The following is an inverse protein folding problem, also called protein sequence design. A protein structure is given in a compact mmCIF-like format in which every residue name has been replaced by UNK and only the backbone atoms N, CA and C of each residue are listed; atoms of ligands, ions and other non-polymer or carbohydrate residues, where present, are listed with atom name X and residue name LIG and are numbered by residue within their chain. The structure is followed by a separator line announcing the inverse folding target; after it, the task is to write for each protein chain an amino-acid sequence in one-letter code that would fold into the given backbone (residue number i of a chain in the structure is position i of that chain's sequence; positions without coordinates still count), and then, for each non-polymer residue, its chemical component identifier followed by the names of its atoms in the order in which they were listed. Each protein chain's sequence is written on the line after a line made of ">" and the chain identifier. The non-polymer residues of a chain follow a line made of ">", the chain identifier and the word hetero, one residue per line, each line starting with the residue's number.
data_IF_446161217216
#
_entry.id   IF_446161217216
#
_cell.length_a   1.000
_cell.length_b   1.000
_cell.length_c   1.000
_cell.angle_alpha   90.00
_cell.angle_beta   90.00
_cell.angle_gamma   90.00
#
_symmetry.space_group_name_H-M   'P 1'
#
loop_
_entity.id
_entity.type
_entity.pdbx_description
1 polymer ?
#
# COMPACT_ATOMS: atom_id res chain seq x y z
N UNK A 1 17.58 -5.29 17.27
CA UNK A 1 16.57 -4.93 16.49
C UNK A 1 16.12 -3.86 16.17
N UNK A 2 16.19 -2.83 15.09
CA UNK A 2 15.95 -1.78 14.95
C UNK A 2 14.31 -1.64 13.94
N UNK A 3 13.44 -1.23 14.39
CA UNK A 3 11.98 -1.29 13.37
C UNK A 3 11.64 0.01 12.98
N UNK A 4 11.29 0.67 11.81
CA UNK A 4 10.61 1.98 11.19
C UNK A 4 9.52 1.13 10.77
N UNK A 5 8.43 1.56 11.71
CA UNK A 5 6.95 1.58 11.52
C UNK A 5 6.14 2.70 11.99
N UNK A 6 5.04 2.56 11.34
CA UNK A 6 4.31 3.56 11.32
C UNK A 6 2.96 2.63 12.43
N UNK A 7 2.80 1.34 12.63
CA UNK A 7 1.92 0.36 12.89
C UNK A 7 2.55 -0.18 13.94
N UNK A 8 1.73 -0.58 14.98
CA UNK A 8 2.26 -1.63 16.03
C UNK A 8 1.60 -3.17 15.64
N UNK A 9 2.72 -4.09 15.57
CA UNK A 9 2.62 -5.37 15.74
C UNK A 9 3.80 -6.00 16.25
N UNK A 10 3.65 -7.40 15.51
CA UNK A 10 4.49 -8.80 16.77
C UNK A 10 5.99 -8.34 15.91
N UNK A 11 6.11 -8.00 15.47
CA UNK A 11 7.49 -7.60 14.57
C UNK A 11 8.18 -6.21 15.98
N UNK A 12 7.31 -5.31 15.63
CA UNK A 12 7.41 -3.98 17.11
C UNK A 12 7.80 -4.51 18.39
N UNK A 13 7.00 -5.30 18.71
CA UNK A 13 6.60 -5.87 19.92
C UNK A 13 8.48 -6.27 20.24
N UNK A 14 8.97 -7.38 19.37
CA UNK A 14 10.22 -7.69 19.51
C UNK A 14 11.56 -6.82 19.61
N UNK A 15 10.91 -5.50 19.02
CA UNK A 15 12.15 -4.47 18.64
C UNK A 15 13.01 -4.02 19.68
N UNK A 16 14.02 -3.75 19.87
CA UNK A 16 14.93 -3.40 20.71
C UNK A 16 14.89 -1.67 20.58
N UNK A 17 14.50 -0.90 19.26
CA UNK A 17 14.36 0.55 19.24
C UNK A 17 13.27 0.30 18.19
N UNK A 18 12.12 1.34 18.48
CA UNK A 18 11.12 1.30 17.35
C UNK A 18 11.31 3.09 17.22
N UNK A 19 11.28 3.51 15.94
CA UNK A 19 11.30 4.69 15.03
C UNK A 19 9.88 4.49 14.56
N UNK A 20 9.19 5.90 14.71
CA UNK A 20 7.87 6.12 14.49
C UNK A 20 7.98 6.69 12.72
N UNK A 21 7.44 5.85 12.30
CA UNK A 21 7.46 6.11 10.32
C UNK A 21 6.00 7.11 10.25
N UNK A 22 6.34 8.05 9.31
CA UNK A 22 5.42 8.71 8.77
C UNK A 22 4.27 8.21 7.93
N UNK A 23 3.37 7.83 8.28
CA UNK A 23 2.19 7.18 7.18
C UNK A 23 1.88 7.83 5.67
N UNK A 24 1.41 7.18 5.11
CA UNK A 24 0.98 7.62 3.56
C UNK A 24 0.40 9.11 3.48
N UNK A 25 -0.47 9.35 4.57
CA UNK A 25 -1.68 11.11 4.91
C UNK A 25 -0.11 11.65 5.41
N UNK A 26 0.84 11.42 6.07
CA UNK A 26 1.19 11.89 7.06
C UNK A 26 2.99 12.24 6.08
N UNK A 27 3.37 11.58 4.87
CA UNK A 27 4.63 11.60 4.47
C UNK A 27 4.73 11.98 2.61
N UNK A 28 5.48 12.48 2.23
CA UNK A 28 5.03 11.91 0.92
C UNK A 28 6.26 11.67 0.09
N UNK A 29 5.82 10.94 -1.29
CA UNK A 29 6.99 9.95 -2.23
C UNK A 29 6.63 9.88 -3.39
N UNK A 30 7.34 8.55 -3.64
CA UNK A 30 6.96 8.16 -5.44
C UNK A 30 6.45 6.66 -5.10
N UNK A 31 5.12 6.02 -5.59
CA UNK A 31 5.13 4.72 -5.86
C UNK A 31 5.03 4.94 -7.66
N UNK A 32 5.85 3.38 -7.70
CA UNK A 32 5.89 2.70 -8.87
C UNK A 32 4.68 1.88 -9.33
N UNK A 33 3.43 1.63 -9.68
CA UNK A 33 2.91 0.61 -10.63
C UNK A 33 3.48 -0.28 -11.01
N UNK A 34 2.27 -1.38 -11.16
CA UNK A 34 2.46 -2.57 -12.03
C UNK A 34 2.54 -2.63 -13.31
N UNK A 35 2.17 -0.82 -13.98
CA UNK A 35 2.40 -0.70 -15.57
C UNK A 35 3.57 0.09 -15.32
N UNK A 36 4.80 0.16 -14.24
CA UNK A 36 6.01 0.38 -13.87
C UNK A 36 5.85 2.18 -13.91
N UNK A 37 4.90 2.52 -13.55
CA UNK A 37 4.32 3.98 -13.54
C UNK A 37 5.12 4.38 -12.38
N UNK A 38 5.73 5.03 -12.28
CA UNK A 38 6.30 6.40 -11.58
C UNK A 38 5.41 7.65 -11.19
N UNK A 39 4.80 7.96 -9.81
CA UNK A 39 3.65 8.77 -9.55
C UNK A 39 3.58 9.00 -8.20
N UNK A 40 4.02 10.41 -7.90
CA UNK A 40 4.07 11.56 -6.78
C UNK A 40 3.16 11.30 -6.41
N UNK A 41 3.21 11.01 -4.12
CA UNK A 41 2.19 11.27 -3.87
C UNK A 41 2.77 12.34 -2.60
N UNK A 42 1.54 13.11 -2.01
CA UNK A 42 2.18 13.98 -0.99
C UNK A 42 1.40 13.86 -0.03
N UNK A 43 1.99 14.40 1.11
CA UNK A 43 1.48 14.59 2.52
C UNK A 43 0.32 15.52 2.74
N UNK A 44 -0.96 15.04 3.40
CA UNK A 44 -2.09 15.81 3.17
C UNK A 44 -2.64 16.01 4.24
N UNK A 45 -1.57 15.84 5.83
CA UNK A 45 -1.67 15.61 6.95
C UNK A 45 -0.50 16.41 7.37
N UNK A 46 -0.22 17.65 8.35
CA UNK A 46 0.92 17.97 9.01
C UNK A 46 2.16 17.17 9.63
N UNK A 47 3.21 17.53 9.53
CA UNK A 47 3.66 16.79 10.45
C UNK A 47 3.78 16.74 11.93
N UNK A 48 3.46 15.33 12.18
CA UNK A 48 3.14 15.40 14.09
C UNK A 48 5.15 15.20 14.68
N UNK A 49 4.68 15.88 15.97
CA UNK A 49 6.09 16.38 17.00
C UNK A 49 7.05 14.89 16.82
N UNK A 50 6.34 13.73 17.25
CA UNK A 50 7.13 12.36 17.63
C UNK A 50 7.10 11.51 15.80
N UNK A 51 6.37 12.09 14.66
CA UNK A 51 6.74 11.06 13.73
C UNK A 51 7.51 11.59 12.55
N UNK A 52 8.56 11.02 11.92
CA UNK A 52 9.25 11.71 10.66
C UNK A 52 9.23 10.39 9.59
N UNK A 53 8.90 11.20 8.18
CA UNK A 53 9.15 9.95 7.18
C UNK A 53 10.65 9.33 7.42
N UNK A 54 10.41 7.96 6.71
CA UNK A 54 11.09 6.24 6.97
C UNK A 54 12.69 7.27 6.60
N UNK A 55 12.43 7.54 5.47
CA UNK A 55 14.19 7.88 4.82
C UNK A 55 15.21 8.90 5.50
N UNK A 56 14.31 9.43 6.34
CA UNK A 56 15.18 10.80 7.10
C UNK A 56 15.31 9.84 8.88
N UNK A 57 14.86 8.94 9.29
CA UNK A 57 15.45 7.81 10.28
C UNK A 57 16.40 7.27 9.78
N UNK A 58 16.45 7.10 8.14
CA UNK A 58 17.78 5.90 7.70
C UNK A 58 18.76 7.16 7.58
N UNK A 59 18.44 8.19 7.17
CA UNK A 59 19.42 9.21 7.02
C UNK A 59 20.38 9.53 8.66
N UNK A 60 19.15 10.05 9.73
CA UNK A 60 19.78 10.07 10.64
C UNK A 60 20.76 8.97 11.45
N UNK A 61 20.21 8.14 11.04
CA UNK A 61 21.36 6.52 11.67
C UNK A 61 22.41 6.43 10.63
N UNK A 62 22.38 6.76 9.39
CA UNK A 62 23.73 7.01 8.32
C UNK A 62 24.85 8.12 9.43
N UNK A 63 23.96 9.36 9.58
CA UNK A 63 24.76 10.31 10.03
C UNK A 63 25.56 9.98 11.09
N UNK A 64 24.60 9.34 12.26
CA UNK A 64 24.99 9.05 13.28
C UNK A 64 27.13 7.65 13.06
N UNK A 65 26.29 7.04 11.99
CA UNK A 65 27.68 6.07 11.54
C UNK A 65 28.83 6.73 11.17
N UNK A 66 28.66 8.37 10.35
CA UNK A 66 29.78 8.70 9.71
C UNK A 66 29.67 8.43 8.45
N UNK A 67 28.29 8.21 8.03
CA UNK A 67 28.64 7.87 6.59
C UNK A 67 27.92 9.04 5.88
N UNK A 68 28.96 10.24 4.81
CA UNK A 68 28.76 11.36 4.10
C UNK A 68 27.54 11.16 3.02
N UNK A 69 26.99 10.38 2.17
CA UNK A 69 26.16 10.18 1.15
C UNK A 69 24.91 10.59 1.73
N UNK A 70 24.28 10.06 3.20
CA UNK A 70 22.83 10.52 3.73
C UNK A 70 22.85 12.33 4.05
N UNK A 71 24.11 12.83 4.35
CA UNK A 71 24.38 14.11 5.52
C UNK A 71 23.56 15.40 4.09
N UNK A 72 23.79 14.93 2.72
CA UNK A 72 23.01 15.65 1.70
C UNK A 72 21.24 15.51 1.53
N UNK A 73 20.75 14.46 2.40
CA UNK A 73 19.53 14.77 2.60
C UNK A 73 18.75 15.26 3.14
N UNK A 74 18.35 16.07 2.27
CA UNK A 74 17.83 17.65 3.63
C UNK A 74 15.99 17.44 2.67
N UNK A 75 15.79 17.34 2.15
CA UNK A 75 14.51 17.36 1.35
C UNK A 75 13.98 15.69 0.44
N UNK A 76 12.85 15.10 0.35
CA UNK A 76 12.62 14.05 -0.38
C UNK A 76 12.94 14.07 -1.91
N UNK A 77 13.13 15.30 -2.80
CA UNK A 77 13.84 15.48 -3.69
C UNK A 77 15.34 14.68 -4.46
N UNK A 78 16.32 15.33 -2.66
CA UNK A 78 17.73 14.90 -3.01
C UNK A 78 17.63 13.01 -2.83
N UNK A 79 16.87 12.58 -1.93
CA UNK A 79 16.63 11.12 -1.86
C UNK A 79 16.07 10.50 -3.08
N UNK A 80 15.33 11.14 -3.93
CA UNK A 80 14.70 10.90 -5.48
C UNK A 80 15.88 10.76 -6.56
N UNK A 81 16.33 12.12 -6.51
CA UNK A 81 17.59 12.14 -7.01
C UNK A 81 18.82 11.22 -6.62
N UNK A 82 19.24 10.80 -5.92
CA UNK A 82 20.05 9.70 -5.53
C UNK A 82 19.79 8.61 -5.61
N UNK A 83 18.37 8.10 -5.68
CA UNK A 83 17.67 6.86 -6.34
C UNK A 83 17.56 6.85 -7.59
N UNK A 84 17.63 7.70 -8.33
CA UNK A 84 17.99 7.96 -10.25
C UNK A 84 19.19 7.87 -10.58
N UNK A 85 20.35 8.01 -9.49
CA UNK A 85 21.55 8.22 -10.18
C UNK A 85 21.98 6.68 -9.78
N UNK A 86 21.66 6.22 -8.98
CA UNK A 86 21.90 4.66 -8.45
C UNK A 86 21.47 3.54 -8.46
N UNK A 87 20.14 3.46 -9.25
CA UNK A 87 19.49 2.24 -10.15
C UNK A 87 18.99 3.40 -11.37
N UNK A 88 19.83 2.48 -12.35
CA UNK A 88 19.31 3.09 -14.10
C UNK A 88 18.00 2.98 -14.12
N UNK A 89 17.11 1.94 -13.92
CA UNK A 89 15.60 1.65 -14.07
C UNK A 89 15.32 2.83 -13.23
N UNK A 90 15.52 3.44 -12.59
CA UNK A 90 15.14 4.45 -11.93
C UNK A 90 15.46 6.38 -12.15
N UNK A 91 16.43 6.12 -13.76
CA UNK A 91 16.43 7.32 -13.86
C UNK A 91 15.86 8.42 -13.62
N UNK A 92 14.28 8.41 -14.55
CA UNK A 92 13.59 9.35 -14.32
C UNK A 92 12.23 9.36 -13.61
N UNK A 93 12.85 8.93 -12.22
CA UNK A 93 11.70 9.23 -11.26
C UNK A 93 11.41 10.44 -10.63
N UNK A 94 12.66 11.64 -11.00
CA UNK A 94 12.38 12.84 -10.57
C UNK A 94 11.51 13.31 -11.93
N UNK A 95 10.91 13.01 -12.73
CA UNK A 95 9.77 13.54 -13.59
C UNK A 95 9.01 13.03 -13.24
N UNK A 96 8.38 12.48 -12.51
CA UNK A 96 7.01 11.93 -11.98
C UNK A 96 6.22 12.94 -11.99
N UNK A 97 7.07 14.45 -11.23
CA UNK A 97 5.88 15.50 -11.00
C UNK A 97 7.09 16.28 -10.39
N UNK A 98 6.50 17.55 -10.99
CA UNK A 98 7.58 19.03 -10.59
C UNK A 98 8.21 18.55 -9.07
N UNK A 99 9.13 19.23 -8.76
CA UNK A 99 10.13 19.32 -7.53
C UNK A 99 9.40 20.51 -6.51
N UNK A 100 9.45 20.21 -5.49
CA UNK A 100 9.57 21.18 -3.86
C UNK A 100 9.41 22.91 -4.17
N UNK A 101 10.24 22.87 -5.36
CA UNK A 101 11.01 24.67 -5.52
C UNK A 101 9.85 24.90 -6.48
N UNK A 102 8.57 23.85 -7.26
CA UNK A 102 7.80 24.49 -8.55
C UNK A 102 6.66 25.38 -7.11
N UNK A 103 6.53 26.78 -8.40
CA UNK A 103 5.56 27.43 -8.06
C UNK A 103 4.60 27.69 -9.16
N UNK A 104 3.56 28.64 -9.01
CA UNK A 104 2.88 29.30 -9.98
C UNK A 104 2.96 30.83 -9.86
N UNK A 105 3.46 31.76 -10.53
CA UNK A 105 3.05 33.55 -10.22
C UNK A 105 4.28 33.17 -8.81
N UNK A 106 5.12 32.61 -8.60
CA UNK A 106 6.17 32.59 -7.06
C UNK A 106 5.44 32.19 -6.22
N UNK A 107 3.90 31.37 -6.12
CA UNK A 107 3.11 31.26 -5.20
C UNK A 107 3.06 29.51 -5.08
N UNK A 108 3.17 29.18 -3.80
CA UNK A 108 3.10 27.67 -3.61
C UNK A 108 1.43 26.86 -4.35
N UNK A 109 0.78 25.79 -4.37
CA UNK A 109 -0.20 25.29 -4.90
C UNK A 109 -1.24 24.82 -3.44
N UNK A 110 -2.53 25.95 -3.16
CA UNK A 110 -3.19 25.28 -1.88
C UNK A 110 -3.28 23.84 -1.87
N UNK A 111 -3.04 23.32 -1.08
CA UNK A 111 -3.99 21.94 -0.55
C UNK A 111 -5.63 22.19 -0.55
N UNK A 112 -5.90 22.88 -0.02
CA UNK A 112 -7.02 23.23 0.56
C UNK A 112 -7.97 24.28 -0.66
N UNK A 113 -9.34 23.39 -0.52
CA UNK A 113 -10.19 24.25 -1.78
C UNK A 113 -10.07 25.60 -1.10
N UNK A 114 -10.26 26.68 -1.89
CA UNK A 114 -10.85 28.05 -1.32
C UNK A 114 -12.62 28.36 -0.14
N UNK A 115 -13.16 26.82 -0.35
CA UNK A 115 -14.29 26.59 0.84
C UNK A 115 -14.14 26.28 1.92
N UNK A 116 -12.62 25.64 2.09
CA UNK A 116 -12.81 25.14 3.45
C UNK A 116 -12.91 26.02 4.53
N UNK A 117 -14.11 25.89 4.88
CA UNK A 117 -14.82 27.46 6.09
C UNK A 117 -14.81 26.76 7.15
N UNK A 118 -14.23 25.71 7.84
CA UNK A 118 -14.58 25.11 9.37
C UNK A 118 -12.95 25.04 10.10
N UNK A 119 -11.73 25.42 9.63
CA UNK A 119 -10.66 25.46 10.04
C UNK A 119 -10.62 25.78 11.47
N UNK A 120 -10.83 27.28 11.97
CA UNK A 120 -10.82 27.55 13.05
C UNK A 120 -12.08 26.24 14.16
N UNK A 121 -12.64 25.75 13.54
CA UNK A 121 -13.34 24.74 14.49
C UNK A 121 -12.91 23.68 14.90
N UNK A 122 -12.10 23.09 13.75
CA UNK A 122 -11.64 21.78 14.15
C UNK A 122 -11.10 21.70 15.58
N UNK A 123 -10.37 22.42 15.97
CA UNK A 123 -9.70 22.32 17.40
C UNK A 123 -10.01 23.39 18.28
N UNK A 124 -11.13 24.00 18.35
CA UNK A 124 -11.87 24.68 19.36
C UNK A 124 -11.89 24.29 20.94
N UNK A 125 -11.70 23.47 21.19
CA UNK A 125 -11.44 22.17 22.16
C UNK A 125 -10.47 22.36 22.63
N UNK A 126 -9.25 22.95 21.87
CA UNK A 126 -7.68 22.89 22.60
C UNK A 126 -7.98 24.03 22.66
N UNK A 127 -7.60 24.85 21.42
CA UNK A 127 -7.48 26.27 21.46
C UNK A 127 -8.46 26.95 20.18
N UNK A 128 -9.01 28.11 21.10
CA UNK A 128 -9.78 28.90 20.11
C UNK A 128 -9.31 29.82 19.12
N UNK A 129 -7.76 29.79 19.04
CA UNK A 129 -6.88 30.29 18.13
C UNK A 129 -6.70 29.39 16.40
N UNK A 130 -6.74 29.65 15.81
CA UNK A 130 -6.47 28.54 14.75
C UNK A 130 -4.94 28.34 14.51
N UNK A 131 -4.11 27.25 14.50
CA UNK A 131 -2.74 27.04 15.02
C UNK A 131 -2.16 27.15 13.30
N UNK A 132 -1.36 27.78 13.11
CA UNK A 132 -0.17 28.30 11.90
C UNK A 132 0.03 26.95 11.32
N UNK A 133 -0.64 27.09 9.80
CA UNK A 133 -0.33 25.96 9.28
C UNK A 133 1.28 25.56 9.59
N UNK A 134 1.68 24.08 9.62
CA UNK A 134 3.01 23.66 9.24
C UNK A 134 3.29 24.09 7.81
N UNK A 135 4.50 24.38 8.14
CA UNK A 135 5.78 24.53 6.50
C UNK A 135 6.18 22.99 5.83
N UNK A 136 5.58 22.99 4.44
CA UNK A 136 6.26 21.59 4.03
C UNK A 136 7.45 22.26 3.06
N UNK A 137 8.73 21.43 3.17
CA UNK A 137 9.41 21.93 2.64
C UNK A 137 10.02 20.56 1.31
N UNK A 138 9.39 19.63 1.04
CA UNK A 138 9.16 18.61 0.48
C UNK A 138 8.19 18.76 -0.50
N UNK A 139 7.33 19.54 -0.52
CA UNK A 139 6.48 19.79 -1.99
C UNK A 139 6.34 20.95 -2.22
N UNK A 140 5.68 21.35 -3.56
CA UNK A 140 5.09 22.69 -3.96
C UNK A 140 4.03 23.08 -3.59
N UNK A 141 3.23 22.11 -2.38
CA UNK A 141 2.31 22.10 -1.95
C UNK A 141 2.50 23.39 -0.61
N UNK A 142 1.66 23.69 -0.28
CA UNK A 142 0.63 24.80 1.22
C UNK A 142 -0.25 23.82 2.05
N UNK A 143 -0.16 23.55 2.98
CA UNK A 143 -0.95 23.65 4.18
C UNK A 143 -2.39 24.67 3.93
N UNK A 144 -2.41 25.36 3.49
CA UNK A 144 -3.38 26.18 2.97
C UNK A 144 -4.70 26.26 1.94
N UNK A 145 -5.37 27.24 2.17
CA UNK A 145 -6.53 27.70 1.10
C UNK A 145 -5.65 29.00 0.48
N UNK A 146 -4.91 29.33 0.97
CA UNK A 146 -4.07 30.35 0.08
C UNK A 146 -2.41 29.24 -0.90
N UNK A 147 -2.80 31.04 -2.02
CA UNK A 147 -1.48 30.05 -2.90
C UNK A 147 -2.17 30.69 -4.14
N UNK A 148 -1.25 30.06 -5.49
CA UNK A 148 -1.96 30.24 -6.94
C UNK A 148 -3.03 29.10 -7.21
N UNK A 149 -3.88 29.84 -7.82
CA UNK A 149 -5.39 28.97 -7.80
C UNK A 149 -5.43 29.13 -9.60
N UNK A 150 -4.32 29.16 -10.17
CA UNK A 150 -4.30 28.74 -11.77
C UNK A 150 -4.50 27.58 -11.54
N UNK A 151 -4.63 26.94 -13.08
CA UNK A 151 -4.77 25.44 -13.11
C UNK A 151 -3.18 24.94 -12.96
N UNK A 152 -2.75 24.01 -11.90
CA UNK A 152 -1.48 23.46 -11.73
C UNK A 152 -1.28 22.13 -13.17
N UNK A 153 0.33 21.84 -12.83
CA UNK A 153 0.28 20.20 -13.96
C UNK A 153 -0.45 19.45 -13.36
N UNK A 154 -1.09 18.62 -14.27
CA UNK A 154 -1.30 17.40 -14.14
C UNK A 154 -1.31 16.51 -12.82
N UNK A 155 0.10 16.34 -12.64
CA UNK A 155 0.51 15.93 -11.33
C UNK A 155 0.56 16.27 -9.98
N UNK A 156 0.44 17.57 -10.32
CA UNK A 156 -0.21 18.58 -8.85
C UNK A 156 -1.75 18.93 -9.08
N UNK A 157 -2.74 18.18 -9.21
CA UNK A 157 -3.65 18.70 -8.96
C UNK A 157 -4.54 18.47 -7.56
N UNK A 158 -4.48 19.05 -6.99
CA UNK A 158 -4.47 18.77 -5.52
C UNK A 158 -7.05 18.50 -5.59
N UNK A 159 -7.16 19.16 -6.18
CA UNK A 159 -8.78 18.71 -5.88
C UNK A 159 -9.45 19.19 -7.19
N UNK A 160 -10.44 17.99 -7.89
CA UNK A 160 -11.29 18.28 -9.08
C UNK A 160 -12.31 19.44 -8.60
N UNK A 161 -11.99 20.80 -9.15
CA UNK A 161 -12.99 22.67 -8.56
C UNK A 161 -13.17 22.69 -9.92
N UNK A 162 -14.37 23.43 -10.22
CA UNK A 162 -14.58 24.33 -11.44
C UNK A 162 -15.87 24.81 -10.78
N UNK A 163 -16.19 26.24 -11.45
CA UNK A 163 -17.04 27.42 -10.56
C UNK A 163 -18.64 26.08 -10.87
N UNK A 164 -19.11 26.06 -9.96
CA UNK A 164 -20.47 25.28 -9.83
C UNK A 164 -20.42 23.93 -9.37
N UNK A 165 -18.99 23.23 -9.83
CA UNK A 165 -18.60 22.09 -9.77
C UNK A 165 -17.48 22.14 -8.29
N UNK A 166 -18.40 20.96 -7.47
CA UNK A 166 -17.49 20.98 -6.43
C UNK A 166 -17.09 19.48 -5.64
N UNK A 167 -17.17 18.62 -6.81
CA UNK A 167 -17.15 17.06 -6.88
C UNK A 167 -16.14 16.35 -8.02
N UNK A 168 -15.68 15.33 -7.66
CA UNK A 168 -15.26 14.54 -8.60
C UNK A 168 -16.09 15.09 -10.18
N UNK A 169 -17.33 14.79 -10.25
CA UNK A 169 -17.71 15.47 -11.08
C UNK A 169 -17.19 16.24 -12.38
N UNK A 170 -16.61 17.30 -11.54
CA UNK A 170 -15.61 18.56 -11.97
C UNK A 170 -14.24 17.86 -13.22
N UNK A 171 -13.73 16.57 -13.06
CA UNK A 171 -13.24 15.91 -13.57
C UNK A 171 -12.96 16.41 -15.09
N UNK A 172 -13.95 16.19 -15.39
CA UNK A 172 -14.68 16.83 -17.39
C UNK A 172 -13.55 18.12 -17.66
N UNK A 173 -13.38 18.87 -17.02
CA UNK A 173 -12.74 20.43 -16.85
C UNK A 173 -11.30 20.65 -16.98
N UNK A 174 -10.85 19.48 -16.64
CA UNK A 174 -9.39 18.88 -16.45
C UNK A 174 -9.12 18.43 -17.48
N UNK A 175 -9.90 17.58 -18.41
CA UNK A 175 -9.71 16.70 -19.57
C UNK A 175 -9.32 17.50 -20.73
N UNK A 176 -8.87 17.12 -21.71
CA UNK A 176 -8.83 17.56 -23.17
C UNK A 176 -10.78 17.36 -23.56
N UNK A 177 -11.01 16.36 -23.49
CA UNK A 177 -12.57 16.18 -23.94
C UNK A 177 -12.99 15.33 -22.57
N UNK A 178 -14.32 14.89 -22.90
CA UNK A 178 -14.88 14.35 -22.28
C UNK A 178 -14.53 12.98 -22.09
N UNK A 179 -14.24 12.31 -20.90
CA UNK A 179 -13.14 10.86 -20.71
C UNK A 179 -12.06 10.68 -21.53
N UNK A 180 -11.45 11.39 -22.17
CA UNK A 180 -10.37 12.10 -22.38
C UNK A 180 -8.82 11.85 -21.42
N UNK A 181 -7.45 12.47 -21.39
CA UNK A 181 -6.25 12.38 -20.59
C UNK A 181 -6.66 13.75 -20.37
N UNK A 182 -6.10 14.10 -19.16
CA UNK A 182 -5.99 14.99 -18.44
C UNK A 182 -5.55 15.97 -19.29
N UNK A 183 -5.61 17.72 -19.34
CA UNK A 183 -5.05 18.28 -19.88
C UNK A 183 -3.56 18.74 -19.52
N UNK A 184 -2.17 18.48 -20.11
CA UNK A 184 -1.07 18.63 -19.24
C UNK A 184 -0.39 17.28 -19.31
N UNK A 185 -1.38 16.09 -19.84
CA UNK A 185 -0.55 14.61 -19.93
C UNK A 185 -1.12 13.89 -18.55
N UNK A 186 -0.80 12.39 -19.15
CA UNK A 186 -0.83 11.85 -17.84
C UNK A 186 0.18 12.11 -16.34
N UNK A 187 -0.43 11.65 -15.54
CA UNK A 187 0.04 12.24 -14.25
C UNK A 187 1.34 11.01 -13.88
N UNK A 188 2.51 11.46 -13.72
CA UNK A 188 3.32 9.96 -13.38
C UNK A 188 5.04 10.06 -15.17
N UNK A 189 5.49 9.23 -14.59
CA UNK A 189 6.32 8.63 -16.07
C UNK A 189 6.27 7.23 -16.10
N UNK A 190 6.36 6.63 -16.98
CA UNK A 190 6.52 5.17 -16.99
C UNK A 190 8.21 5.03 -17.05
N UNK A 191 8.56 4.51 -16.00
CA UNK A 191 10.07 4.00 -16.04
C UNK A 191 10.66 3.13 -17.10
N UNK A 192 9.41 1.60 -17.45
CA UNK A 192 9.88 0.92 -18.16
C UNK A 192 8.98 0.75 -19.10
N UNK A 193 9.49 1.11 -20.78
CA UNK A 193 9.04 1.01 -21.75
C UNK A 193 9.35 -0.54 -22.63
N UNK A 194 8.22 -1.39 -22.82
CA UNK A 194 8.28 -2.11 -23.46
C UNK A 194 9.25 -1.98 -24.99
N UNK A 195 10.08 -2.56 -25.42
CA UNK A 195 11.23 -2.70 -26.50
C UNK A 195 10.15 -2.50 -27.84
N UNK A 196 10.22 -1.69 -28.61
CA UNK A 196 9.39 -1.36 -30.01
C UNK A 196 8.78 -2.45 -30.43
N UNK A 197 10.31 -3.17 -30.70
CA UNK A 197 10.52 -4.64 -31.61
C UNK A 197 10.13 -5.52 -31.16
N UNK A 198 9.80 -5.73 -29.60
CA UNK A 198 10.08 -6.88 -28.92
C UNK A 198 8.69 -7.56 -29.10
N UNK A 199 8.76 -8.81 -29.08
CA UNK A 199 8.04 -10.07 -29.79
C UNK A 199 7.88 -10.84 -28.35
N UNK A 200 6.46 -10.65 -27.63
CA UNK A 200 6.26 -10.88 -26.65
C UNK A 200 6.62 -13.12 -26.81
N UNK A 201 7.28 -13.36 -25.91
CA UNK A 201 7.52 -14.61 -25.84
C UNK A 201 6.71 -15.07 -24.35
N UNK A 202 5.69 -15.74 -24.96
CA UNK A 202 5.02 -16.41 -24.08
C UNK A 202 5.44 -18.45 -23.84
N UNK A 203 5.48 -19.07 -22.26
CA UNK A 203 5.79 -20.03 -22.22
C UNK A 203 5.06 -20.72 -22.74
N UNK A 204 5.79 -21.77 -23.72
CA UNK A 204 5.14 -22.63 -24.77
C UNK A 204 4.76 -24.12 -24.12
N UNK A 205 5.48 -24.25 -23.16
CA UNK A 205 5.31 -25.74 -22.14
C UNK A 205 4.18 -25.45 -21.48
N UNK A 206 3.46 -26.27 -21.24
CA UNK A 206 1.55 -26.48 -20.63
C UNK A 206 2.60 -27.52 -19.77
N UNK A 207 2.19 -26.81 -18.50
CA UNK A 207 2.50 -27.44 -16.97
C UNK A 207 1.90 -28.77 -17.19
N UNK A 208 2.72 -29.84 -16.36
CA UNK A 208 1.64 -31.25 -16.28
C UNK A 208 0.60 -31.17 -16.07
N UNK A 209 -0.83 -32.04 -16.17
CA UNK A 209 -1.74 -31.50 -15.39
C UNK A 209 -1.41 -31.91 -13.51
N UNK A 210 -2.07 -31.18 -12.83
CA UNK A 210 -2.46 -31.77 -11.54
C UNK A 210 -2.79 -33.15 -11.10
N UNK A 211 -2.07 -33.98 -10.22
CA UNK A 211 -1.92 -35.03 -9.72
C UNK A 211 -2.28 -35.20 -8.73
N UNK A 212 -3.12 -35.71 -7.80
CA UNK A 212 -3.77 -35.81 -6.43
C UNK A 212 -2.48 -37.12 -6.12
N UNK A 213 -2.57 -36.86 -4.44
CA UNK A 213 -2.04 -37.80 -3.90
C UNK A 213 -2.78 -38.04 -2.33
N UNK A 214 -2.77 -39.71 -2.49
CA UNK A 214 -3.30 -39.78 -1.43
C UNK A 214 -2.73 -39.55 -0.03
N UNK A 215 -3.71 -39.30 0.97
CA UNK A 215 -3.87 -38.77 1.94
C UNK A 215 -2.87 -37.25 2.76
N UNK A 216 -2.74 -36.38 1.28
CA UNK A 216 -2.27 -35.48 1.09
C UNK A 216 -2.88 -34.65 0.38
N UNK A 217 -3.13 -32.90 0.46
CA UNK A 217 -4.01 -32.44 -0.16
C UNK A 217 -2.80 -31.24 -0.03
N UNK A 218 -2.97 -30.66 -1.42
CA UNK A 218 -1.76 -29.15 -2.05
C UNK A 218 -3.21 -28.11 -1.64
N UNK A 219 -2.16 -27.27 -0.87
CA UNK A 219 -3.08 -26.14 0.03
C UNK A 219 -2.26 -25.10 -0.70
N UNK A 220 -3.35 -24.36 -1.24
CA UNK A 220 -3.19 -23.23 -2.03
C UNK A 220 -3.93 -21.83 -1.43
N UNK A 221 -3.03 -20.84 -1.41
CA UNK A 221 -3.26 -19.27 -0.51
C UNK A 221 -5.11 -19.29 -1.24
N UNK A 222 -5.81 -19.13 -0.11
CA UNK A 222 -7.10 -17.61 -0.83
C UNK A 222 -7.01 -16.41 -0.21
N UNK A 223 -6.82 -15.21 -1.03
CA UNK A 223 -6.70 -13.97 -0.65
C UNK A 223 -8.24 -13.15 -0.57
N UNK A 224 -8.34 -12.55 0.04
CA UNK A 224 -9.56 -11.40 0.68
C UNK A 224 -9.50 -10.05 0.55
N UNK A 225 -10.09 -9.05 -0.25
CA UNK A 225 -9.70 -7.76 -0.15
C UNK A 225 -9.91 -7.36 0.64
N UNK A 226 -10.33 -7.70 2.26
CA UNK A 226 -10.24 -8.04 4.00
C UNK A 226 -9.99 -8.67 4.36
N UNK A 227 -8.75 -8.35 5.46
CA UNK A 227 -7.84 -9.41 6.59
C UNK A 227 -7.36 -10.16 5.87
N UNK A 228 -6.81 -10.29 4.54
CA UNK A 228 -5.65 -11.24 4.08
C UNK A 228 -4.33 -9.70 4.09
N UNK A 229 -4.75 -8.57 4.20
CA UNK A 229 -3.57 -7.64 4.73
C UNK A 229 -3.76 -7.05 5.92
N UNK A 230 -2.80 -6.48 6.34
CA UNK A 230 -2.25 -6.02 7.91
C UNK A 230 -3.25 -4.91 8.55
N UNK A 231 -3.57 -4.13 7.58
CA UNK A 231 -4.30 -2.54 7.89
C UNK A 231 -5.65 -2.99 8.86
N UNK A 232 -6.61 -3.96 7.60
CA UNK A 232 -8.25 -4.35 7.52
C UNK A 232 -8.55 -4.50 8.77
N UNK A 233 -7.53 -5.34 9.34
CA UNK A 233 -8.24 -5.95 11.12
C UNK A 233 -7.74 -4.46 12.25
N UNK A 234 -7.16 -3.59 11.47
CA UNK A 234 -7.29 -2.37 12.46
C UNK A 234 -8.11 -1.72 12.76
N UNK A 235 -9.40 -1.51 11.88
CA UNK A 235 -10.44 -0.92 11.51
C UNK A 235 -11.43 -1.57 11.81
N UNK A 236 -12.16 -1.66 13.15
CA UNK A 236 -12.79 -2.28 13.90
C UNK A 236 -14.31 -2.69 12.30
N UNK A 237 -14.72 -1.64 11.70
CA UNK A 237 -15.45 -2.08 10.72
C UNK A 237 -15.43 -2.50 9.33
N UNK A 238 -14.19 -2.45 9.19
CA UNK A 238 -13.51 -3.01 7.79
C UNK A 238 -13.66 -5.01 8.34
N UNK A 239 -12.89 -4.59 10.06
CA UNK A 239 -12.62 -6.07 9.74
C UNK A 239 -14.09 -6.98 10.37
N UNK A 240 -14.99 -6.53 10.84
CA UNK A 240 -16.38 -6.89 10.56
C UNK A 240 -16.63 -7.76 9.50
N UNK A 241 -15.61 -7.49 7.96
CA UNK A 241 -16.18 -7.69 6.53
C UNK A 241 -15.07 -9.20 6.41
N UNK A 242 -14.09 -9.09 7.29
CA UNK A 242 -13.00 -10.42 7.20
C UNK A 242 -13.62 -11.48 7.37
N UNK A 243 -13.56 -12.55 6.72
CA UNK A 243 -13.66 -14.09 6.89
C UNK A 243 -12.88 -14.21 8.39
N UNK A 244 -13.56 -15.12 9.09
CA UNK A 244 -12.80 -16.08 10.38
C UNK A 244 -12.10 -17.08 9.65
N UNK A 245 -10.94 -17.22 10.35
CA UNK A 245 -10.11 -18.56 9.90
C UNK A 245 -10.94 -20.10 9.66
N UNK A 246 -10.45 -20.60 8.54
CA UNK A 246 -11.03 -21.80 8.36
C UNK A 246 -10.45 -22.93 7.15
N UNK A 247 -10.32 -23.97 6.79
CA UNK A 247 -9.92 -24.63 5.86
C UNK A 247 -11.18 -24.81 4.70
N UNK A 248 -10.52 -24.48 3.53
CA UNK A 248 -11.30 -24.86 2.59
C UNK A 248 -11.55 -26.31 1.76
N UNK A 249 -12.02 -26.88 2.07
CA UNK A 249 -12.13 -28.06 1.02
C UNK A 249 -13.40 -28.93 0.19
N UNK A 250 -13.17 -29.61 -0.88
CA UNK A 250 -13.96 -30.27 -1.31
C UNK A 250 -15.09 -31.01 -0.55
N UNK A 251 -16.30 -30.62 -0.69
CA UNK A 251 -17.12 -31.72 -0.24
C UNK A 251 -16.84 -33.26 -0.73
N UNK A 252 -16.34 -34.02 -1.41
CA UNK A 252 -15.89 -35.00 -1.62
C UNK A 252 -14.86 -35.09 -0.92
N UNK A 253 -13.69 -34.80 -0.38
CA UNK A 253 -12.53 -34.54 -0.13
C UNK A 253 -12.88 -34.66 1.74
N UNK A 254 -13.80 -33.85 1.90
CA UNK A 254 -14.33 -33.90 3.41
C UNK A 254 -15.14 -35.22 3.88
N UNK A 255 -16.19 -35.27 3.30
CA UNK A 255 -16.53 -37.35 3.10
C UNK A 255 -15.77 -37.91 3.37
N UNK A 256 -14.52 -38.05 2.10
CA UNK A 256 -13.64 -39.08 2.48
C UNK A 256 -12.79 -39.03 3.49
N UNK A 257 -12.42 -37.81 4.21
CA UNK A 257 -11.81 -37.80 5.28
C UNK A 257 -12.85 -38.12 6.90
N UNK A 258 -14.17 -37.81 6.19
CA UNK A 258 -15.03 -37.94 7.24
C UNK A 258 -15.44 -37.01 8.03
N UNK A 259 -15.65 -35.65 7.80
CA UNK A 259 -15.61 -34.54 8.41
C UNK A 259 -17.26 -33.91 7.89
N UNK A 260 -17.92 -33.39 8.76
CA UNK A 260 -19.09 -32.82 8.03
C UNK A 260 -18.37 -31.35 7.97
N UNK A 261 -19.35 -30.46 7.11
CA UNK A 261 -18.80 -28.45 7.50
C UNK A 261 -19.11 -28.92 8.82
N UNK A 262 -18.21 -27.47 9.27
CA UNK A 262 -17.66 -27.03 10.82
C UNK A 262 -17.01 -27.51 11.07
N UNK A 263 -17.12 -29.09 11.11
CA UNK A 263 -16.00 -29.91 12.05
C UNK A 263 -14.36 -29.59 12.00
N UNK A 264 -14.02 -28.92 13.31
CA UNK A 264 -12.06 -28.63 13.21
C UNK A 264 -11.32 -30.09 12.72
N UNK A 265 -10.48 -29.25 12.07
CA UNK A 265 -9.45 -30.28 11.69
C UNK A 265 -7.92 -29.64 11.55
N UNK A 266 -7.46 -30.62 12.13
CA UNK A 266 -5.58 -30.34 12.06
C UNK A 266 -4.79 -30.37 10.86
N UNK A 267 -4.73 -29.43 10.34
CA UNK A 267 -3.71 -28.89 8.76
C UNK A 267 -2.04 -29.07 9.72
N UNK A 268 -1.49 -29.81 8.61
CA UNK A 268 0.14 -30.44 8.82
C UNK A 268 0.47 -29.69 7.89
N UNK A 269 1.46 -28.25 7.55
CA UNK A 269 2.20 -28.25 6.37
C UNK A 269 3.41 -28.09 6.84
N UNK A 270 4.29 -28.59 6.17
CA UNK A 270 5.95 -28.94 7.09
C UNK A 270 5.97 -28.69 8.54
N UNK A 271 6.29 -27.89 9.56
CA UNK A 271 6.28 -27.79 10.68
C UNK A 271 5.12 -27.16 11.53
N UNK A 272 4.59 -26.65 10.76
CA UNK A 272 3.22 -26.00 10.67
C UNK A 272 1.84 -26.44 11.10
N UNK A 273 1.13 -26.27 12.23
CA UNK A 273 -0.09 -27.13 12.60
C UNK A 273 -0.84 -26.18 12.54
N UNK A 274 -1.99 -26.37 12.51
CA UNK A 274 -3.13 -25.16 12.28
C UNK A 274 -4.59 -26.33 12.65
N UNK A 275 -5.19 -25.57 13.63
CA UNK A 275 -6.52 -26.10 13.95
C UNK A 275 -7.82 -25.50 13.21
N UNK A 276 -8.24 -25.75 12.38
CA UNK A 276 -9.38 -24.33 11.38
C UNK A 276 -10.87 -25.08 11.52
N UNK A 277 -11.80 -25.08 11.45
CA UNK A 277 -13.00 -25.37 11.29
C UNK A 277 -13.15 -25.40 9.59
N UNK A 278 -14.00 -26.57 9.24
CA UNK A 278 -13.73 -26.87 7.43
C UNK A 278 -14.65 -25.84 7.37
N UNK A 279 -14.59 -25.38 5.78
CA UNK A 279 -15.35 -24.65 4.79
C UNK A 279 -16.24 -25.67 3.51
N UNK A 280 -16.86 -26.08 3.06
CA UNK A 280 -17.05 -26.86 1.80
C UNK A 280 -17.19 -25.38 0.49
N UNK A 281 -16.26 -26.23 -0.76
CA UNK A 281 -16.36 -25.00 -1.79
C UNK A 281 -16.45 -26.31 -2.60
N UNK A 282 -17.70 -26.06 -3.21
CA UNK A 282 -18.03 -27.11 -4.46
C UNK A 282 -16.95 -26.78 -6.03
N UNK A 283 -16.44 -25.98 -5.78
CA UNK A 283 -15.66 -25.41 -7.00
C UNK A 283 -14.21 -25.42 -7.12
N UNK A 284 -13.95 -25.86 -5.57
CA UNK A 284 -12.55 -26.20 -5.21
C UNK A 284 -12.66 -27.85 -5.59
N UNK A 285 -11.45 -28.33 -6.78
CA UNK A 285 -11.11 -29.25 -7.20
C UNK A 285 -10.87 -30.43 -6.57
N UNK A 286 -11.20 -31.73 -6.05
CA UNK A 286 -10.48 -32.61 -5.44
C UNK A 286 -8.80 -32.67 -5.23
N UNK A 287 -8.64 -33.21 -4.17
CA UNK A 287 -7.39 -33.22 -3.91
C UNK A 287 -6.62 -31.88 -3.55
N UNK A 288 -7.48 -30.76 -3.20
CA UNK A 288 -6.76 -29.90 -3.33
C UNK A 288 -7.51 -28.58 -1.90
N UNK A 289 -6.79 -28.04 -0.82
CA UNK A 289 -6.91 -27.24 -0.02
C UNK A 289 -6.88 -25.60 -0.24
N UNK A 290 -8.31 -25.24 -0.08
CA UNK A 290 -7.99 -23.43 1.09
C UNK A 290 -7.25 -23.07 1.61
N UNK A 291 -6.66 -22.38 1.94
CA UNK A 291 -5.94 -21.49 3.58
C UNK A 291 -6.32 -20.11 3.29
N UNK A 292 -7.20 -19.58 3.85
CA UNK A 292 -7.21 -17.87 3.78
C UNK A 292 -5.63 -17.01 4.24
N UNK A 293 -4.74 -16.76 3.53
CA UNK A 293 -3.93 -16.39 3.59
C UNK A 293 -3.33 -14.68 4.05
N UNK A 294 -2.78 -14.70 5.34
CA UNK A 294 -2.86 -13.61 6.13
C UNK A 294 -4.02 -13.08 6.82
N UNK A 295 -5.01 -13.60 7.14
CA UNK A 295 -6.04 -13.66 8.07
C UNK A 295 -5.45 -13.20 9.56
N UNK A 296 -5.89 -12.48 10.74
CA UNK A 296 -5.37 -12.79 11.85
C UNK A 296 -5.76 -13.97 12.74
N UNK A 297 -4.90 -14.66 13.27
CA UNK A 297 -4.84 -16.16 13.68
C UNK A 297 -4.41 -17.10 13.01
N UNK A 298 -4.11 -16.81 11.49
CA UNK A 298 -3.74 -18.17 10.78
C UNK A 298 -1.80 -17.74 11.28
N UNK A 299 -1.24 -18.44 10.97
CA UNK A 299 0.50 -18.56 10.67
C UNK A 299 0.60 -18.76 9.70
N UNK A 300 1.51 -18.21 8.98
CA UNK A 300 2.15 -17.59 8.12
C UNK A 300 2.51 -19.12 7.18
N UNK A 301 1.97 -19.65 6.32
CA UNK A 301 2.45 -20.72 5.66
C UNK A 301 3.29 -20.18 4.04
N UNK A 302 4.29 -20.98 3.58
CA UNK A 302 4.81 -20.67 2.52
C UNK A 302 4.08 -21.44 1.50
N UNK A 303 3.17 -21.06 0.74
CA UNK A 303 1.89 -21.86 -0.19
C UNK A 303 2.39 -21.13 -1.63
N UNK A 304 2.21 -22.39 -2.37
CA UNK A 304 1.44 -23.31 -2.67
C UNK A 304 2.18 -24.48 -1.90
N UNK A 305 2.21 -25.51 -0.75
CA UNK A 305 2.52 -26.88 -0.41
C UNK A 305 1.87 -27.98 0.02
N UNK A 306 2.21 -29.29 -0.04
CA UNK A 306 1.55 -30.33 0.11
C UNK A 306 1.03 -30.23 1.89
N UNK A 307 0.06 -30.64 2.36
CA UNK A 307 -0.57 -30.47 3.29
C UNK A 307 -1.23 -31.81 3.92
N UNK A 308 -1.00 -32.72 5.20
CA UNK A 308 -1.73 -33.52 5.41
C UNK A 308 -2.78 -33.31 6.75
N UNK A 309 -3.73 -34.04 6.85
CA UNK A 309 -5.14 -33.58 7.67
C UNK A 309 -5.17 -34.71 8.48
N UNK A 310 -5.53 -34.40 9.62
CA UNK A 310 -5.92 -35.04 11.02
C UNK A 310 -6.82 -34.56 11.69
N UNK A 311 -7.64 -35.81 12.74
CA UNK A 311 -8.59 -35.87 13.25
C UNK A 311 -8.76 -34.99 14.46
N UNK A 312 -8.63 -33.62 14.80
CA UNK A 312 -8.21 -33.15 16.06
C UNK A 312 -7.09 -32.35 15.50
N UNK A 313 -6.36 -31.66 16.93
CA UNK A 313 -4.82 -31.00 16.77
C UNK A 313 -3.50 -32.09 16.83
N UNK A 314 -3.27 -32.02 15.79
CA UNK A 314 -1.71 -33.51 16.13
C UNK A 314 -1.26 -33.35 17.29
N UNK A 315 -0.69 -34.72 17.93
CA UNK A 315 -0.03 -34.54 19.35
C UNK A 315 1.53 -34.48 19.04
#
# INVERSE_FOLDING_TARGET
>A
MIVIDHTANNTTAMADCRLPAATFAEGSGTFVSSEARAQRFFSTVGPSENVQESWRWVRDIAAIRGSEPASGWNRLDDVTAACAQTVPLLHSIPEAAPNANFRIFGQKIPREPHRASGRTAIHAQEHISEHRPPTDRDSPFAFSMEGALNPPPAALIPVYWAPRWNSVAATAKFQSEVGGPLRGGDPGVRLIEPAPTAIPIYAVEVPAAFQRRSQEWLVLPLYYVFGSEELSAQAPAVADRSPTPYLCLNPEDAAAFGGAGDCRVGLTINDDVYDLPIQLMNDLPVGIAGLPAGLPGIPTASLPAWGTLARGLPL
#
